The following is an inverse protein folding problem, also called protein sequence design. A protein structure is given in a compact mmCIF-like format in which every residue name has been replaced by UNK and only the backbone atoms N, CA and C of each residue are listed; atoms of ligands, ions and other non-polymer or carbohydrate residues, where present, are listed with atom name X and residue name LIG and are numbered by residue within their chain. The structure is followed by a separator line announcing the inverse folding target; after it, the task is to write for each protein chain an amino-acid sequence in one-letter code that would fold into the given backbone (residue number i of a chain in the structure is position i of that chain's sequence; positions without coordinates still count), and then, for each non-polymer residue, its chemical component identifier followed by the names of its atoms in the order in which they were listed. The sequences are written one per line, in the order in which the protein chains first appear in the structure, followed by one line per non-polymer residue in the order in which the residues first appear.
data_IF_478297189973
#
_entry.id   IF_478297189973
#
_cell.length_a   1.000
_cell.length_b   1.000
_cell.length_c   1.000
_cell.angle_alpha   90.00
_cell.angle_beta   90.00
_cell.angle_gamma   90.00
#
_symmetry.space_group_name_H-M   'P 1'
#
loop_
_entity.id
_entity.type
_entity.pdbx_description
1 polymer ?
#
# COMPACT_ATOMS: atom_id res chain seq x y z
N UNK A 1 26.89 16.02 66.65
CA UNK A 1 25.83 15.95 65.40
C UNK A 1 26.55 14.58 65.29
N UNK A 2 25.26 13.88 65.01
CA UNK A 2 25.19 12.04 64.68
C UNK A 2 25.72 12.09 63.33
N UNK A 3 26.90 11.06 63.68
CA UNK A 3 27.81 10.76 62.32
C UNK A 3 26.72 9.76 61.74
N UNK A 4 25.80 8.60 61.84
CA UNK A 4 25.04 8.20 61.20
C UNK A 4 24.21 8.83 60.97
N UNK A 5 23.38 10.06 60.92
CA UNK A 5 22.84 10.76 60.10
C UNK A 5 22.83 11.12 58.95
N UNK A 6 24.64 11.84 58.45
CA UNK A 6 25.05 11.80 57.26
C UNK A 6 25.97 10.85 56.60
N UNK A 7 25.78 9.46 57.43
CA UNK A 7 25.73 8.52 56.62
C UNK A 7 24.28 7.93 55.65
N UNK A 8 23.34 8.48 56.32
CA UNK A 8 21.85 7.69 55.51
C UNK A 8 21.59 8.60 54.82
N UNK A 9 22.09 9.77 54.88
CA UNK A 9 21.10 10.86 53.89
C UNK A 9 22.38 10.52 52.78
N UNK A 10 23.63 9.94 52.53
CA UNK A 10 24.84 10.17 51.76
C UNK A 10 24.16 8.51 50.73
N UNK A 11 23.80 8.03 51.55
CA UNK A 11 23.24 6.45 51.03
C UNK A 11 21.93 6.65 50.10
N UNK A 12 20.88 7.41 50.85
CA UNK A 12 19.54 8.06 49.73
C UNK A 12 20.11 8.98 48.70
N UNK A 13 20.81 9.65 48.96
CA UNK A 13 21.45 10.65 47.72
C UNK A 13 22.30 9.64 46.27
N UNK A 14 22.70 8.74 46.79
CA UNK A 14 23.15 7.94 46.10
C UNK A 14 22.32 7.08 45.06
N UNK A 15 21.22 6.51 45.98
CA UNK A 15 20.00 5.66 45.38
C UNK A 15 19.08 6.20 44.60
N UNK A 16 18.63 7.49 44.76
CA UNK A 16 18.02 8.63 43.49
C UNK A 16 18.90 9.04 42.55
N UNK A 17 19.85 8.84 42.75
CA UNK A 17 20.61 9.20 41.35
C UNK A 17 20.57 8.14 40.63
N UNK A 18 20.80 6.71 40.83
CA UNK A 18 20.69 5.55 40.03
C UNK A 18 18.78 5.28 39.43
N UNK A 19 17.87 5.87 39.60
CA UNK A 19 16.83 6.21 39.13
C UNK A 19 16.42 6.92 38.09
N UNK A 20 17.33 8.01 37.82
CA UNK A 20 16.99 9.07 36.76
C UNK A 20 17.80 8.47 35.23
N UNK A 21 18.73 7.60 36.12
CA UNK A 21 19.50 7.24 34.59
C UNK A 21 19.05 6.38 33.83
N UNK A 22 17.98 5.40 33.83
CA UNK A 22 16.87 4.45 32.95
C UNK A 22 16.55 4.95 32.11
N UNK A 23 16.00 6.59 31.74
CA UNK A 23 14.64 6.37 31.11
C UNK A 23 15.28 7.25 29.80
N UNK A 24 16.50 7.10 29.24
CA UNK A 24 17.08 7.99 27.82
C UNK A 24 17.69 6.60 27.08
N UNK A 25 17.24 5.38 27.08
CA UNK A 25 17.55 3.98 26.74
C UNK A 25 16.85 3.70 25.49
N UNK A 26 15.43 4.03 25.19
CA UNK A 26 13.95 3.70 24.71
C UNK A 26 13.37 4.80 23.91
N UNK A 27 14.08 5.69 22.97
CA UNK A 27 14.03 6.70 21.87
C UNK A 27 15.06 6.87 20.32
N UNK A 28 15.51 5.52 20.60
CA UNK A 28 16.43 5.65 19.46
C UNK A 28 16.66 4.81 18.31
N UNK A 29 15.78 3.63 18.71
CA UNK A 29 15.28 2.46 17.49
C UNK A 29 14.54 2.25 16.59
N UNK A 30 13.45 3.54 16.53
CA UNK A 30 12.49 3.25 15.91
C UNK A 30 12.39 4.12 14.24
N UNK A 31 13.91 4.58 13.77
CA UNK A 31 14.09 5.73 12.90
C UNK A 31 15.08 4.33 11.51
N UNK A 32 15.16 3.48 12.19
CA UNK A 32 16.13 2.57 11.16
C UNK A 32 15.39 1.36 10.73
N UNK A 33 14.07 2.04 9.82
CA UNK A 33 13.49 1.35 9.03
C UNK A 33 14.47 0.67 7.61
N UNK A 34 14.38 -0.88 7.88
CA UNK A 34 15.27 -1.77 7.22
C UNK A 34 15.07 -0.92 5.91
N UNK A 35 15.98 -0.30 5.58
CA UNK A 35 15.93 -0.06 4.06
C UNK A 35 16.54 -0.84 2.99
N UNK A 36 16.17 -2.02 3.19
CA UNK A 36 16.52 -3.46 2.04
C UNK A 36 15.67 -2.78 0.75
N UNK A 37 16.00 -2.71 -0.44
CA UNK A 37 15.41 -2.65 -1.38
C UNK A 37 14.35 -3.77 -1.93
N UNK A 38 12.87 -2.87 -1.82
CA UNK A 38 11.48 -3.46 -1.78
C UNK A 38 11.52 -4.17 -3.87
N UNK A 39 11.91 -5.70 -3.84
CA UNK A 39 11.73 -5.86 -5.00
C UNK A 39 10.68 -4.75 -5.52
N UNK A 40 9.43 -4.56 -5.71
CA UNK A 40 8.57 -3.86 -6.07
C UNK A 40 8.09 -2.68 -4.70
N UNK A 41 7.84 -1.82 -5.33
CA UNK A 41 6.98 -0.57 -4.78
C UNK A 41 5.44 -0.62 -5.39
N UNK A 42 3.85 -0.82 -4.18
CA UNK A 42 2.64 -0.09 -5.15
C UNK A 42 2.26 1.46 -4.51
N UNK A 43 2.03 1.46 -6.05
CA UNK A 43 1.05 3.32 -5.82
C UNK A 43 -0.30 3.30 -6.22
N UNK A 44 -0.80 3.90 -5.10
CA UNK A 44 -2.47 4.27 -5.54
C UNK A 44 -2.27 5.66 -5.02
N UNK A 45 -3.15 6.14 -5.75
CA UNK A 45 -3.31 7.59 -6.08
C UNK A 45 -3.93 8.51 -5.02
N UNK A 46 -3.05 9.50 -4.49
CA UNK A 46 -4.29 9.93 -3.35
C UNK A 46 -5.26 10.24 -3.36
N UNK A 47 -6.18 10.95 -4.26
CA UNK A 47 -7.20 10.66 -4.96
C UNK A 47 -8.12 9.63 -4.45
N UNK A 48 -7.58 8.33 -4.59
CA UNK A 48 -8.62 6.95 -4.15
C UNK A 48 -8.67 7.15 -2.86
N UNK A 49 -7.77 7.83 -1.89
CA UNK A 49 -8.17 8.03 -0.71
C UNK A 49 -8.86 8.97 -0.27
N UNK A 50 -9.38 10.05 -0.83
CA UNK A 50 -10.13 11.32 -0.73
C UNK A 50 -11.18 11.42 -1.17
N UNK A 51 -11.42 10.69 -2.54
CA UNK A 51 -12.92 11.06 -3.17
C UNK A 51 -13.36 9.23 -2.46
N UNK A 52 -14.68 9.69 -2.43
CA UNK A 52 -15.81 8.41 -1.98
C UNK A 52 -16.40 8.54 -3.62
N UNK A 53 -16.34 7.11 -3.57
CA UNK A 53 -17.07 7.04 -5.15
C UNK A 53 -18.99 6.31 -4.84
N UNK A 54 -19.49 6.17 -5.73
CA UNK A 54 -21.12 5.77 -5.20
C UNK A 54 -21.27 4.96 -5.82
N UNK A 55 -21.66 3.71 -5.35
CA UNK A 55 -22.67 2.50 -6.07
C UNK A 55 -24.04 2.64 -5.62
N UNK A 56 -24.89 2.42 -6.35
CA UNK A 56 -27.02 2.49 -5.88
C UNK A 56 -27.04 1.59 -6.71
N UNK A 57 -28.41 1.35 -5.90
CA UNK A 57 -29.66 0.83 -5.93
C UNK A 57 -30.84 1.71 -6.72
N UNK A 58 -31.62 0.94 -7.53
CA UNK A 58 -32.84 1.69 -7.98
C UNK A 58 -33.73 2.76 -7.06
N UNK A 59 -34.08 2.12 -5.73
CA UNK A 59 -34.60 2.62 -4.87
C UNK A 59 -33.88 3.46 -3.74
N UNK A 60 -32.90 4.46 -4.06
CA UNK A 60 -32.74 5.44 -3.16
C UNK A 60 -31.59 5.16 -2.25
N UNK A 61 -31.16 3.61 -2.26
CA UNK A 61 -30.05 3.21 -1.34
C UNK A 61 -28.35 3.31 -2.09
N UNK A 62 -27.89 4.67 -1.59
CA UNK A 62 -26.46 5.03 -2.16
C UNK A 62 -25.71 4.37 -1.05
N UNK A 63 -24.28 3.62 -1.26
CA UNK A 63 -23.54 2.91 -0.89
C UNK A 63 -22.39 4.37 -1.18
N UNK A 64 -21.51 5.09 -0.09
CA UNK A 64 -20.15 5.60 -0.41
C UNK A 64 -19.50 5.01 0.42
N UNK A 65 -18.13 4.80 -0.39
CA UNK A 65 -16.43 4.61 0.04
C UNK A 65 -15.88 5.15 -0.84
N UNK A 66 -14.23 5.09 -0.08
CA UNK A 66 -13.08 4.97 -0.70
C UNK A 66 -12.51 4.21 -1.63
N UNK A 67 -11.58 4.11 -2.42
CA UNK A 67 -11.29 3.09 -3.28
C UNK A 67 -9.99 2.61 -2.28
N UNK A 68 -9.09 3.71 -2.26
CA UNK A 68 -8.02 3.24 -1.69
C UNK A 68 -7.76 2.73 -0.20
N UNK A 69 -8.46 2.85 1.04
CA UNK A 69 -8.36 2.02 1.62
C UNK A 69 -8.85 0.32 2.16
N UNK A 70 -9.75 0.31 0.63
CA UNK A 70 -10.17 -1.14 0.56
C UNK A 70 -9.20 -1.75 -0.34
N UNK A 71 -8.43 -0.52 -1.17
CA UNK A 71 -7.51 -2.33 -2.00
C UNK A 71 -6.28 -2.23 -1.91
N UNK A 72 -5.91 -0.70 -0.95
CA UNK A 72 -4.20 -1.08 -0.37
C UNK A 72 -4.14 -2.51 0.56
N UNK A 73 -4.87 -2.58 1.49
CA UNK A 73 -4.37 -3.99 2.06
C UNK A 73 -4.34 -5.17 1.37
N UNK A 74 -5.23 -5.21 0.57
CA UNK A 74 -5.33 -6.66 -0.55
C UNK A 74 -4.52 -6.83 -1.59
N UNK A 75 -3.80 -5.67 -2.06
CA UNK A 75 -2.55 -5.25 -3.38
C UNK A 75 -1.57 -5.67 -2.24
N UNK A 76 -0.96 -5.06 -0.93
CA UNK A 76 -0.35 -5.47 -0.62
C UNK A 76 0.25 -6.89 -0.13
N UNK A 77 -1.03 -7.26 0.15
CA UNK A 77 -1.27 -9.09 0.60
C UNK A 77 -0.92 -9.61 -0.56
N UNK A 78 -1.49 -9.76 -1.62
CA UNK A 78 -1.39 -10.63 -2.79
C UNK A 78 0.08 -10.37 -3.65
N UNK A 79 0.28 -8.74 -3.84
CA UNK A 79 1.35 -8.56 -4.49
C UNK A 79 2.61 -8.77 -3.52
N UNK A 80 2.61 -8.80 -2.43
CA UNK A 80 3.74 -9.74 -1.32
C UNK A 80 3.56 -11.41 -1.57
N UNK A 81 2.36 -12.04 -1.45
CA UNK A 81 2.84 -13.64 -1.49
C UNK A 81 3.29 -14.23 -3.25
N UNK A 82 3.32 -12.91 -4.28
CA UNK A 82 3.56 -13.06 -5.71
C UNK A 82 5.49 -12.72 -6.04
N UNK A 83 5.27 -11.25 -5.24
CA UNK A 83 6.78 -10.93 -5.48
C UNK A 83 7.43 -10.56 -4.32
N UNK A 84 7.16 -10.41 -2.91
CA UNK A 84 8.13 -10.10 -1.74
C UNK A 84 9.71 -9.63 -2.02
N UNK A 85 10.13 -8.65 -1.59
CA UNK A 85 9.50 -8.07 -0.85
C UNK A 85 8.40 -6.72 -1.56
N UNK A 86 7.41 -6.28 -0.77
CA UNK A 86 6.58 -5.68 -1.85
C UNK A 86 5.62 -4.47 -0.60
N UNK A 87 6.06 -3.35 -0.90
CA UNK A 87 5.41 -2.54 0.24
C UNK A 87 4.81 -0.85 -0.84
N UNK A 88 3.93 -0.49 -0.04
CA UNK A 88 3.69 1.08 -0.27
C UNK A 88 4.67 1.51 -0.91
N UNK A 89 4.49 2.70 -1.71
CA UNK A 89 5.55 3.68 -2.44
C UNK A 89 5.36 4.73 -0.95
N UNK A 90 6.47 4.70 -0.44
CA UNK A 90 7.04 6.26 0.77
C UNK A 90 8.01 6.69 0.68
N UNK A 91 8.30 8.02 1.01
CA UNK A 91 9.26 8.90 0.54
C UNK A 91 10.58 8.28 1.44
N UNK A 92 11.41 8.62 0.15
CA UNK A 92 12.94 7.72 0.87
C UNK A 92 12.81 6.01 0.50
N UNK A 93 11.94 5.44 -0.43
CA UNK A 93 11.87 4.08 -0.65
C UNK A 93 12.37 3.90 -2.11
N UNK A 94 13.25 3.21 -2.21
CA UNK A 94 13.30 2.39 -3.67
C UNK A 94 13.24 0.86 -3.78
N UNK A 95 13.06 0.58 -5.29
CA UNK A 95 12.85 -0.94 -5.60
C UNK A 95 13.31 -0.90 -6.83
N UNK A 96 12.82 -2.12 -7.46
CA UNK A 96 13.47 -2.67 -8.99
C UNK A 96 12.37 -2.15 -10.13
N UNK A 97 10.94 -2.02 -8.97
CA UNK A 97 9.98 -1.74 -10.03
C UNK A 97 9.08 -0.92 -9.46
N UNK A 98 8.30 0.19 -9.68
CA UNK A 98 7.23 0.63 -9.34
C UNK A 98 5.48 0.03 -10.06
N UNK A 99 4.25 -0.07 -9.11
CA UNK A 99 2.97 -0.63 -9.65
C UNK A 99 2.39 0.23 -9.02
N UNK A 100 1.67 1.02 -10.39
CA UNK A 100 0.78 1.64 -9.93
C UNK A 100 -0.86 1.32 -10.25
N UNK A 101 -1.36 1.41 -9.05
CA UNK A 101 -3.31 0.52 -9.33
C UNK A 101 -3.88 2.03 -9.24
N UNK A 102 -4.96 1.53 -10.54
CA UNK A 102 -6.08 2.41 -10.36
C UNK A 102 -7.05 1.55 -10.23
N UNK A 103 -7.51 1.88 -9.10
CA UNK A 103 -9.49 0.93 -9.07
C UNK A 103 -10.22 1.75 -9.52
N UNK A 104 -11.31 0.68 -9.84
CA UNK A 104 -12.65 1.30 -10.65
C UNK A 104 -13.69 0.27 -9.82
N UNK A 105 -14.89 0.76 -9.34
CA UNK A 105 -15.64 0.27 -8.82
C UNK A 105 -16.71 0.41 -10.13
N UNK A 106 -17.71 -0.55 -10.52
CA UNK A 106 -19.33 -0.55 -11.00
C UNK A 106 -20.43 -1.74 -9.93
N UNK A 107 -21.67 -0.95 -9.71
CA UNK A 107 -22.55 -2.09 -9.27
C UNK A 107 -23.76 -1.84 -10.27
N UNK A 108 -23.91 -2.97 -10.72
CA UNK A 108 -25.60 -3.02 -11.63
C UNK A 108 -26.51 -3.85 -10.56
N UNK A 109 -27.30 -3.21 -10.63
CA UNK A 109 -28.81 -3.26 -9.38
C UNK A 109 -29.15 -4.24 -10.14
N UNK A 110 -29.88 -4.28 -11.80
CA UNK A 110 -30.60 -5.68 -11.68
C UNK A 110 -30.26 -6.77 -11.64
N UNK A 111 -28.93 -6.96 -12.09
CA UNK A 111 -27.96 -8.02 -11.73
C UNK A 111 -27.35 -8.36 -10.40
N UNK A 112 -27.75 -7.54 -9.73
CA UNK A 112 -27.22 -7.49 -8.18
C UNK A 112 -25.36 -7.60 -8.16
N UNK A 113 -24.75 -7.02 -9.36
CA UNK A 113 -23.36 -7.39 -9.64
C UNK A 113 -22.36 -6.03 -9.17
N UNK A 114 -21.69 -6.81 -8.49
CA UNK A 114 -20.26 -5.59 -8.29
C UNK A 114 -19.50 -5.98 -9.68
N UNK A 115 -18.68 -4.74 -9.72
CA UNK A 115 -17.76 -5.10 -11.02
C UNK A 115 -16.60 -4.38 -10.94
N UNK A 116 -15.62 -4.74 -10.37
CA UNK A 116 -14.55 -4.80 -9.63
C UNK A 116 -13.34 -4.74 -11.30
N UNK A 117 -12.67 -3.50 -11.06
CA UNK A 117 -11.30 -3.52 -11.93
C UNK A 117 -10.34 -2.85 -11.63
N UNK A 118 -8.93 -3.09 -11.56
CA UNK A 118 -7.85 -2.63 -11.46
C UNK A 118 -6.67 -2.69 -12.55
N UNK A 119 -6.45 -1.44 -13.14
CA UNK A 119 -5.59 -1.18 -13.64
C UNK A 119 -4.05 -1.20 -13.01
N UNK A 120 -3.06 -1.93 -13.38
CA UNK A 120 -1.79 -1.49 -12.93
C UNK A 120 -0.92 -1.21 -14.31
N UNK A 121 -0.44 -0.53 -14.06
CA UNK A 121 0.64 0.47 -14.49
C UNK A 121 2.14 0.12 -14.18
N UNK A 122 2.83 -1.21 -14.88
CA UNK A 122 4.41 -1.19 -14.91
C UNK A 122 5.62 -0.54 -14.97
N UNK A 123 6.12 -0.09 -14.29
CA UNK A 123 7.31 1.23 -14.31
C UNK A 123 8.46 0.05 -14.10
N UNK A 124 9.98 0.62 -14.86
CA UNK A 124 10.80 0.21 -14.35
C UNK A 124 11.35 1.47 -13.31
N UNK A 125 12.64 0.71 -12.51
CA UNK A 125 13.83 1.61 -11.77
C UNK A 125 13.77 2.78 -12.18
N UNK A 126 13.75 2.93 -13.33
CA UNK A 126 13.94 4.54 -14.21
C UNK A 126 12.84 5.20 -14.32
N UNK A 127 11.87 5.16 -14.30
CA UNK A 127 10.80 5.70 -14.46
C UNK A 127 9.87 5.11 -16.14
N UNK A 128 10.34 4.02 -16.65
CA UNK A 128 9.69 4.12 -18.02
C UNK A 128 8.33 2.89 -17.53
N UNK A 129 7.12 3.63 -18.31
CA UNK A 129 6.34 2.31 -18.54
C UNK A 129 6.61 1.26 -18.85
N UNK A 130 6.73 0.23 -18.60
CA UNK A 130 7.00 -1.09 -19.45
C UNK A 130 5.91 -2.06 -19.76
N UNK A 131 4.69 -2.33 -18.85
CA UNK A 131 3.40 -2.49 -19.67
C UNK A 131 2.36 -2.23 -18.57
N UNK A 132 0.66 -2.61 -19.11
CA UNK A 132 -0.26 -2.46 -18.40
C UNK A 132 -0.97 -3.18 -18.34
N UNK A 133 -1.53 -3.78 -17.59
CA UNK A 133 -2.38 -4.90 -17.27
C UNK A 133 -3.82 -4.30 -16.36
N UNK A 134 -5.04 -5.20 -17.34
CA UNK A 134 -5.82 -5.02 -16.97
C UNK A 134 -6.67 -6.00 -15.89
N UNK A 135 -7.15 -6.24 -14.58
CA UNK A 135 -7.78 -7.40 -13.89
C UNK A 135 -9.16 -7.11 -14.10
N UNK A 136 -9.90 -7.43 -14.08
CA UNK A 136 -11.51 -7.51 -14.29
C UNK A 136 -12.26 -8.47 -13.45
N UNK A 137 -13.79 -8.07 -12.48
CA UNK A 137 -14.06 -9.33 -11.92
C UNK A 137 -15.88 -9.12 -11.81
N UNK A 138 -16.49 -10.12 -11.37
CA UNK A 138 -17.57 -9.54 -11.51
C UNK A 138 -18.09 -11.46 -10.14
N UNK A 139 -18.72 -10.16 -9.10
CA UNK A 139 -19.30 -10.74 -7.94
C UNK A 139 -20.61 -10.54 -7.19
N UNK A 140 -21.67 -11.39 -7.39
CA UNK A 140 -22.98 -11.06 -7.60
C UNK A 140 -23.32 -11.10 -5.34
N UNK A 141 -23.61 -9.85 -5.62
CA UNK A 141 -23.78 -9.31 -4.29
C UNK A 141 -24.84 -8.18 -3.93
N UNK A 142 -25.66 -8.28 -2.74
CA UNK A 142 -26.66 -6.73 -2.73
C UNK A 142 -25.72 -6.15 -1.19
N UNK A 143 -25.98 -4.71 -1.94
CA UNK A 143 -25.53 -3.40 -1.87
C UNK A 143 -26.12 -2.86 -0.32
N UNK A 144 -27.48 -3.79 -0.23
CA UNK A 144 -27.81 -3.51 1.44
C UNK A 144 -27.83 -4.42 2.40
N UNK A 145 -27.09 -5.72 1.96
CA UNK A 145 -26.02 -6.43 3.05
C UNK A 145 -24.84 -6.58 3.10
N UNK A 146 -24.37 -5.66 4.22
CA UNK A 146 -22.19 -5.71 3.97
C UNK A 146 -21.98 -5.76 2.56
N UNK A 147 -22.00 -4.23 2.24
CA UNK A 147 -21.69 -4.03 0.99
C UNK A 147 -20.23 -3.85 0.56
N UNK A 148 -19.37 -3.69 1.73
CA UNK A 148 -17.82 -3.77 2.03
C UNK A 148 -17.62 -4.87 1.64
N UNK A 149 -17.97 -6.12 2.25
CA UNK A 149 -17.82 -7.73 2.07
C UNK A 149 -17.78 -8.16 0.25
N UNK A 150 -18.26 -7.58 -0.37
CA UNK A 150 -18.71 -7.65 -1.94
C UNK A 150 -17.53 -6.82 -2.64
N UNK A 151 -17.79 -5.44 -2.21
CA UNK A 151 -16.34 -4.62 -3.26
C UNK A 151 -14.95 -5.07 -2.80
N UNK A 152 -14.79 -5.50 -1.09
CA UNK A 152 -13.32 -6.19 -1.19
C UNK A 152 -13.31 -7.51 -2.30
N UNK A 153 -13.98 -8.70 -1.73
CA UNK A 153 -14.43 -9.84 -2.41
C UNK A 153 -13.75 -9.47 -4.44
N UNK A 154 -14.82 -8.55 -4.92
CA UNK A 154 -14.28 -7.99 -6.60
C UNK A 154 -13.11 -7.22 -6.94
N UNK A 155 -12.20 -6.78 -5.52
CA UNK A 155 -11.19 -6.20 -5.62
C UNK A 155 -10.18 -6.85 -5.73
N UNK A 156 -10.41 -8.24 -4.65
CA UNK A 156 -9.24 -9.35 -4.18
C UNK A 156 -8.92 -9.83 -5.15
N UNK A 157 -10.57 -10.25 -6.40
CA UNK A 157 -10.33 -11.33 -7.43
C UNK A 157 -9.62 -10.46 -8.55
N UNK A 158 -9.98 -8.59 -8.58
CA UNK A 158 -9.48 -8.02 -9.68
C UNK A 158 -7.91 -8.36 -10.02
N UNK A 159 -7.49 -7.89 -8.37
CA UNK A 159 -6.18 -7.93 -8.33
C UNK A 159 -5.33 -9.01 -8.52
N UNK A 160 -5.97 -10.32 -8.07
CA UNK A 160 -5.53 -11.86 -8.53
C UNK A 160 -5.23 -11.77 -9.83
N UNK A 161 -6.26 -11.29 -10.59
CA UNK A 161 -5.82 -11.89 -12.20
C UNK A 161 -4.87 -10.82 -12.83
N UNK A 162 -4.59 -9.63 -12.09
CA UNK A 162 -3.38 -8.71 -12.60
C UNK A 162 -2.13 -9.29 -11.90
N UNK A 163 -1.98 -9.89 -11.23
CA UNK A 163 -0.76 -10.18 -10.23
C UNK A 163 -0.27 -11.33 -10.88
N UNK A 164 -1.21 -12.44 -11.45
CA UNK A 164 -1.28 -13.54 -11.94
C UNK A 164 -0.49 -13.20 -13.79
N UNK A 165 -0.98 -11.50 -13.93
CA UNK A 165 -0.44 -11.18 -15.62
C UNK A 165 0.85 -11.26 -15.78
N UNK A 166 0.86 -10.17 -14.49
CA UNK A 166 2.21 -9.97 -14.10
C UNK A 166 3.42 -11.71 -14.40
N UNK A 167 2.98 -12.48 -13.14
CA UNK A 167 3.46 -13.65 -12.92
C UNK A 167 4.14 -14.06 -14.41
N UNK A 168 3.07 -14.01 -15.64
CA UNK A 168 3.35 -14.36 -16.58
C UNK A 168 4.04 -14.14 -17.71
N UNK A 169 3.88 -12.48 -17.35
CA UNK A 169 5.27 -11.64 -17.67
C UNK A 169 6.86 -12.19 -18.60
N UNK A 170 7.06 -12.78 -18.51
CA UNK A 170 8.65 -13.21 -19.12
C UNK A 170 9.13 -12.30 -18.79
N UNK A 171 9.41 -10.87 -19.35
CA UNK A 171 10.55 -10.02 -19.57
C UNK A 171 10.52 -9.00 -18.38
N UNK A 172 8.93 -9.01 -17.77
CA UNK A 172 9.41 -8.57 -16.17
C UNK A 172 10.16 -9.83 -15.28
N UNK A 173 10.02 -10.66 -15.40
CA UNK A 173 10.36 -11.37 -14.38
C UNK A 173 11.77 -11.67 -14.60
N UNK A 174 12.52 -11.00 -15.67
CA UNK A 174 13.33 -11.00 -16.41
C UNK A 174 14.30 -9.99 -15.55
N UNK A 175 13.46 -8.93 -15.94
CA UNK A 175 14.02 -7.85 -15.18
C UNK A 175 13.86 -7.98 -13.23
N UNK A 176 12.94 -8.58 -12.84
CA UNK A 176 12.80 -8.85 -11.77
C UNK A 176 14.22 -9.88 -10.72
N UNK A 177 14.46 -10.36 -11.93
CA UNK A 177 15.91 -11.49 -11.29
C UNK A 177 16.73 -11.32 -11.93
N UNK A 178 17.39 -10.07 -12.56
CA UNK A 178 18.53 -9.22 -12.67
C UNK A 178 18.94 -8.78 -11.93
N UNK A 179 20.33 -9.41 -10.89
CA UNK A 179 20.74 -8.83 -9.88
C UNK A 179 21.91 -8.24 -10.18
N UNK A 180 20.85 -6.71 -10.67
CA UNK A 180 22.16 -5.26 -11.08
C UNK A 180 22.50 -5.01 -9.94
N UNK A 181 23.44 -5.09 -9.44
CA UNK A 181 24.11 -4.48 -8.15
C UNK A 181 24.56 -2.77 -8.55
N UNK A 182 24.08 -2.64 -9.90
CA UNK A 182 23.87 -1.12 -10.18
C UNK A 182 22.70 -0.34 -9.54
N UNK A 183 21.87 -1.01 -9.03
CA UNK A 183 20.65 -0.52 -8.39
C UNK A 183 21.09 0.34 -6.94
N UNK A 184 22.58 1.15 -7.45
CA UNK A 184 22.43 2.14 -6.33
C UNK A 184 21.69 2.86 -5.93
N UNK A 185 21.86 3.26 -4.72
CA UNK A 185 21.10 4.08 -4.19
C UNK A 185 20.23 5.41 -5.29
N UNK A 186 20.72 5.68 -6.21
CA UNK A 186 19.39 5.88 -7.18
C UNK A 186 18.29 5.47 -7.79
N UNK A 187 17.93 4.11 -7.16
CA UNK A 187 17.11 3.70 -7.09
C UNK A 187 15.66 4.73 -7.28
N UNK A 188 14.72 4.23 -8.22
CA UNK A 188 13.57 5.41 -7.93
C UNK A 188 13.18 5.70 -6.62
N UNK A 189 13.31 7.47 -6.13
CA UNK A 189 12.41 6.86 -5.08
C UNK A 189 11.43 7.39 -5.74
N UNK A 190 10.17 7.16 -4.76
CA UNK A 190 9.03 7.33 -4.70
C UNK A 190 8.03 8.71 -5.50
N UNK A 191 9.18 9.65 -5.54
CA UNK A 191 9.30 10.90 -6.01
C UNK A 191 8.89 11.06 -7.31
N UNK A 192 8.96 9.95 -8.61
CA UNK A 192 8.66 10.10 -9.52
C UNK A 192 7.16 9.49 -9.88
N UNK A 193 6.35 9.02 -8.96
CA UNK A 193 5.06 9.03 -8.76
C UNK A 193 4.16 10.20 -9.44
N UNK A 194 5.07 11.50 -9.24
CA UNK A 194 4.60 12.93 -8.80
C UNK A 194 4.31 12.93 -10.29
N UNK A 195 5.11 12.76 -11.01
CA UNK A 195 5.27 12.74 -13.07
C UNK A 195 4.31 11.59 -13.48
N UNK A 196 3.55 11.11 -12.75
CA UNK A 196 2.19 10.36 -13.54
C UNK A 196 1.18 11.19 -14.43
N UNK A 197 0.54 10.59 -14.95
CA UNK A 197 -0.12 11.28 -15.59
C UNK A 197 -1.32 11.31 -14.23
N UNK A 198 -1.67 12.28 -14.33
CA UNK A 198 -3.31 12.35 -13.13
C UNK A 198 -4.22 11.95 -13.98
N UNK A 199 -5.21 11.11 -13.44
CA UNK A 199 -5.83 10.10 -13.93
C UNK A 199 -6.64 11.20 -14.18
N UNK A 200 -7.34 11.39 -15.68
CA UNK A 200 -8.45 12.24 -16.30
C UNK A 200 -9.78 11.40 -15.60
N UNK A 201 -10.55 11.86 -14.49
CA UNK A 201 -11.68 11.61 -13.93
C UNK A 201 -12.96 11.23 -15.09
N UNK A 202 -12.78 10.50 -15.25
CA UNK A 202 -13.24 10.10 -16.75
C UNK A 202 -14.60 9.96 -16.01
N UNK A 203 -15.83 10.52 -16.16
CA UNK A 203 -17.29 10.40 -16.14
C UNK A 203 -17.46 9.09 -16.64
N UNK A 204 -18.40 8.47 -15.40
CA UNK A 204 -18.45 6.82 -15.90
C UNK A 204 -19.65 6.80 -17.19
N UNK A 205 -18.60 6.55 -18.71
CA UNK A 205 -19.31 6.30 -19.93
C UNK A 205 -20.12 4.72 -20.01
N UNK A 206 -21.26 5.22 -18.95
CA UNK A 206 -21.81 3.75 -19.22
C UNK A 206 -22.01 2.96 -20.77
#
# INVERSE_FOLDING_TARGET
MNTNIARLIMILTLLLNSLFGLSQAWAEDAVHGNNAPANMLLYIQPVEYTNSINVMNYYSKAYWFEQGPLVEPLAVKQFNAAFSPVTMCEVGRSAKMIVWLQPRMFYNPQLQMFHGQITAHVYTGKGELKSSYVGKSKVHGFIDIKPEKWLEKSYEQAISKVVNKIKADKDLQDLMNKNDQSVTLDGLSCGIVTSFPIPKVRALSF
#
